data_IF_768000759240
#
_entry.id   IF_768000759240
#
_cell.length_a   1.000
_cell.length_b   1.000
_cell.length_c   1.000
_cell.angle_alpha   90.00
_cell.angle_beta   90.00
_cell.angle_gamma   90.00
#
_symmetry.space_group_name_H-M   'P 1'
#
loop_
_entity.id
_entity.type
_entity.pdbx_description
1 polymer ?
#
# COMPACT_ATOMS: atom_id res chain seq x y z
N UNK A 1 -22.45 -5.50 -12.88
CA UNK A 1 -23.02 -4.60 -11.61
C UNK A 1 -22.22 -5.23 -10.50
N UNK A 2 -22.15 -6.05 -10.13
CA UNK A 2 -21.68 -6.72 -8.21
C UNK A 2 -19.95 -6.49 -8.45
N UNK A 3 -18.79 -6.45 -9.40
CA UNK A 3 -17.56 -6.45 -9.42
C UNK A 3 -17.39 -4.76 -9.37
N UNK A 4 -18.41 -3.85 -10.25
CA UNK A 4 -18.21 -2.60 -9.35
C UNK A 4 -18.27 -1.74 -7.92
N UNK A 5 -19.13 -2.51 -7.68
CA UNK A 5 -19.70 -2.19 -6.11
C UNK A 5 -19.15 -2.80 -5.14
N UNK A 6 -18.59 -4.13 -5.39
CA UNK A 6 -17.05 -4.46 -4.36
C UNK A 6 -15.33 -3.25 -4.79
N UNK A 7 -15.51 -2.89 -5.92
CA UNK A 7 -14.65 -2.14 -6.29
C UNK A 7 -14.29 -0.80 -5.26
N UNK A 8 -16.08 -0.09 -5.38
CA UNK A 8 -16.53 0.84 -4.81
C UNK A 8 -16.44 0.63 -3.40
N UNK A 9 -16.44 -0.09 -2.73
CA UNK A 9 -16.48 -0.69 -1.32
C UNK A 9 -14.89 -1.11 -0.88
N UNK A 10 -14.48 -1.38 -1.62
CA UNK A 10 -12.92 -1.67 -1.48
C UNK A 10 -12.40 -0.16 -1.00
N UNK A 11 -12.81 0.68 -2.56
CA UNK A 11 -12.35 1.77 -2.38
C UNK A 11 -12.29 2.73 -0.73
N UNK A 12 -13.60 2.50 -0.47
CA UNK A 12 -14.31 3.36 0.87
C UNK A 12 -13.36 2.82 1.94
N UNK A 13 -12.97 1.21 2.22
CA UNK A 13 -12.08 0.75 3.24
C UNK A 13 -10.64 1.41 2.86
N UNK A 14 -10.05 1.67 2.21
CA UNK A 14 -8.89 2.04 1.98
C UNK A 14 -8.67 3.49 2.67
N UNK A 15 -9.72 4.24 2.65
CA UNK A 15 -9.29 5.65 3.11
C UNK A 15 -9.74 5.49 4.80
N UNK A 16 -9.52 4.33 5.31
CA UNK A 16 -9.91 4.54 7.17
C UNK A 16 -8.55 4.23 7.64
N UNK A 17 -7.48 3.89 6.44
CA UNK A 17 -6.15 2.84 7.46
C UNK A 17 -5.05 3.14 5.98
N UNK A 18 -5.07 4.08 5.27
CA UNK A 18 -3.64 4.84 4.40
C UNK A 18 -2.58 5.13 4.66
N UNK A 19 -1.60 4.45 4.74
CA UNK A 19 -0.49 4.88 5.44
C UNK A 19 0.20 5.90 4.63
N UNK A 20 0.25 5.91 3.53
CA UNK A 20 0.80 6.26 2.23
C UNK A 20 0.14 6.02 0.76
N UNK A 21 -0.26 6.65 -0.03
CA UNK A 21 -0.59 7.06 -1.08
C UNK A 21 0.57 7.59 -2.34
N UNK A 22 0.92 6.84 -3.21
CA UNK A 22 1.55 7.01 -4.18
C UNK A 22 0.48 6.96 -5.73
N UNK A 23 0.85 8.05 -6.09
CA UNK A 23 0.14 8.59 -8.10
C UNK A 23 1.44 7.67 -8.56
N UNK A 24 1.31 7.20 -9.54
CA UNK A 24 2.64 6.64 -11.08
C UNK A 24 1.58 8.24 -12.40
N UNK A 25 2.89 8.21 -12.88
CA UNK A 25 2.46 9.02 -14.05
C UNK A 25 3.46 8.01 -14.60
N UNK A 26 3.81 8.32 -15.80
CA UNK A 26 4.56 7.83 -17.12
C UNK A 26 6.10 8.33 -16.70
N UNK A 27 7.30 7.36 -16.34
CA UNK A 27 8.08 8.28 -16.28
C UNK A 27 8.60 8.43 -14.76
N UNK A 28 7.46 8.76 -13.58
CA UNK A 28 7.54 9.34 -12.65
C UNK A 28 6.42 8.88 -11.64
N UNK A 29 7.35 8.82 -10.49
CA UNK A 29 6.65 8.44 -9.07
C UNK A 29 6.10 9.43 -8.42
N UNK A 30 5.08 9.61 -7.49
CA UNK A 30 4.26 10.78 -7.13
C UNK A 30 3.85 10.26 -6.09
N UNK A 31 4.85 10.96 -4.76
CA UNK A 31 3.91 10.24 -3.42
C UNK A 31 3.01 11.29 -3.44
N UNK A 32 1.90 10.99 -3.08
CA UNK A 32 0.85 12.12 -2.58
C UNK A 32 0.40 12.39 -1.25
N UNK A 33 0.71 11.47 -0.22
CA UNK A 33 0.50 11.31 1.41
C UNK A 33 1.41 10.45 1.83
N UNK A 34 1.80 10.49 3.17
CA UNK A 34 2.76 9.26 3.93
C UNK A 34 4.08 9.30 3.13
N UNK A 35 4.67 8.42 4.29
CA UNK A 35 6.25 8.72 4.32
C UNK A 35 6.46 7.36 3.22
N UNK A 36 7.29 6.94 2.21
CA UNK A 36 7.42 6.26 1.49
C UNK A 36 9.32 5.86 1.37
N UNK A 37 9.66 4.70 1.89
CA UNK A 37 11.30 4.45 1.85
C UNK A 37 11.54 4.60 0.12
N UNK A 38 12.65 5.43 0.58
CA UNK A 38 13.18 6.29 -0.86
C UNK A 38 13.82 4.90 -1.70
N UNK A 39 14.17 3.76 -0.92
CA UNK A 39 14.57 2.89 -2.32
C UNK A 39 13.44 1.99 -3.04
N UNK A 40 12.40 1.95 -2.23
CA UNK A 40 11.26 1.53 -3.10
C UNK A 40 10.91 2.63 -4.29
N UNK A 41 10.89 3.61 -3.55
CA UNK A 41 10.56 5.27 -4.46
C UNK A 41 11.63 5.01 -6.32
N UNK A 42 12.99 4.37 -5.59
CA UNK A 42 13.91 3.84 -6.88
C UNK A 42 13.71 2.90 -7.97
N UNK A 43 13.33 1.70 -6.90
CA UNK A 43 12.99 0.68 -7.57
C UNK A 43 11.63 1.19 -8.44
N UNK A 44 10.48 1.62 -8.08
CA UNK A 44 9.40 2.01 -8.38
C UNK A 44 9.74 2.72 -9.69
N UNK A 45 10.68 3.84 -10.05
CA UNK A 45 10.99 4.57 -10.94
C UNK A 45 11.67 3.61 -12.05
N UNK A 46 12.50 2.82 -11.56
CA UNK A 46 13.29 1.48 -12.90
C UNK A 46 12.02 0.64 -13.72
N UNK A 47 11.10 0.17 -12.41
CA UNK A 47 9.93 -0.15 -13.55
C UNK A 47 9.46 0.44 -14.24
N UNK A 48 8.58 1.43 -13.41
CA UNK A 48 7.62 2.63 -14.50
C UNK A 48 8.95 3.31 -16.01
N UNK A 49 10.34 2.76 -15.77
CA UNK A 49 11.39 3.16 -17.08
C UNK A 49 10.76 2.08 -18.30
N UNK A 50 10.80 1.09 -18.21
CA UNK A 50 10.57 -0.40 -19.09
C UNK A 50 8.67 -0.38 -18.92
N UNK A 51 8.04 -0.35 -18.13
CA UNK A 51 6.50 0.36 -18.29
C UNK A 51 6.27 1.09 -17.79
N UNK A 52 5.33 1.98 -18.83
CA UNK A 52 5.00 2.86 -18.76
C UNK A 52 3.24 3.01 -18.72
N UNK A 53 3.13 2.79 -17.17
CA UNK A 53 1.33 2.79 -16.58
C UNK A 53 1.69 3.59 -16.18
N UNK A 54 0.18 4.21 -15.48
CA UNK A 54 -0.08 5.17 -14.91
C UNK A 54 -1.10 4.70 -14.04
N UNK A 55 -2.04 5.44 -12.84
CA UNK A 55 -2.47 4.09 -11.94
C UNK A 55 -1.73 5.16 -10.34
N UNK A 56 -2.64 4.56 -9.19
CA UNK A 56 -2.33 4.50 -7.95
C UNK A 56 -1.87 3.10 -7.34
N UNK A 57 -0.78 3.48 -5.99
CA UNK A 57 -0.69 2.72 -5.41
C UNK A 57 -0.80 3.41 -3.80
N UNK A 58 -2.01 2.24 -2.81
CA UNK A 58 -1.81 2.82 -1.88
C UNK A 58 -1.72 1.60 -0.80
N UNK A 59 -0.63 2.21 0.46
CA UNK A 59 -0.50 1.13 1.09
C UNK A 59 -1.25 1.47 2.50
N UNK A 60 -2.15 0.36 2.67
CA UNK A 60 -3.09 0.42 3.50
C UNK A 60 -2.38 -0.66 4.53
N UNK A 61 -2.66 -0.11 6.33
CA UNK A 61 -2.44 -1.15 7.02
C UNK A 61 -3.42 -2.38 7.15
N UNK A 62 -2.30 -3.38 7.52
CA UNK A 62 -3.25 -5.08 7.50
C UNK A 62 -2.84 -5.26 8.38
N UNK A 63 -3.28 -5.14 9.88
CA UNK A 63 -3.00 -5.78 11.24
C UNK A 63 -1.84 -5.25 11.62
N UNK A 64 -0.44 -6.06 11.56
CA UNK A 64 0.97 -5.92 12.09
C UNK A 64 1.61 -5.49 11.15
N UNK A 65 1.42 -5.53 9.79
CA UNK A 65 1.38 -4.86 8.47
C UNK A 65 0.98 -4.10 7.67
N UNK A 66 1.62 -4.13 6.04
CA UNK A 66 1.18 -3.07 5.44
C UNK A 66 0.80 -3.88 3.71
N UNK A 67 -0.61 -3.62 3.50
CA UNK A 67 -0.98 -4.04 2.48
C UNK A 67 -1.03 -3.15 0.85
N UNK A 68 -0.09 -3.26 0.00
CA UNK A 68 -0.29 -2.79 -1.44
C UNK A 68 -1.57 -3.40 -1.97
N UNK A 69 -2.56 -1.68 -1.82
CA UNK A 69 -2.94 -1.44 -3.29
C UNK A 69 -3.43 -1.13 -4.62
N UNK A 70 -3.70 -1.53 -5.66
CA UNK A 70 -3.31 -0.94 -6.64
C UNK A 70 -4.88 -1.01 -7.77
N UNK A 71 -4.32 0.59 -8.29
CA UNK A 71 -5.81 1.00 -9.35
C UNK A 71 -5.79 -0.39 -10.46
N UNK A 72 -7.26 -0.06 -11.16
CA UNK A 72 -7.11 -1.35 -12.33
C UNK A 72 -6.48 -1.20 -13.48
N UNK A 73 -5.93 0.39 -13.35
CA UNK A 73 -5.00 0.79 -14.71
C UNK A 73 -3.53 0.58 -14.60
N UNK A 74 -3.01 -0.36 -13.45
CA UNK A 74 -1.99 -1.03 -13.46
C UNK A 74 -2.24 -2.58 -13.62
N UNK A 75 -1.73 -3.04 -14.66
CA UNK A 75 -1.22 -4.56 -14.78
C UNK A 75 -1.20 -5.31 -13.64
N UNK A 76 -1.47 -6.35 -13.44
CA UNK A 76 -1.19 -7.41 -13.04
C UNK A 76 0.53 -7.77 -12.47
N UNK A 77 0.82 -7.65 -13.76
CA UNK A 77 2.38 -8.25 -13.46
C UNK A 77 3.40 -7.47 -12.90
N UNK A 78 2.58 -5.91 -13.20
CA UNK A 78 3.88 -4.89 -13.02
C UNK A 78 3.27 -4.64 -11.19
N UNK A 79 1.87 -5.06 -10.91
CA UNK A 79 1.21 -4.74 -9.43
C UNK A 79 2.42 -5.97 -8.78
N UNK A 80 2.77 -6.90 -9.27
CA UNK A 80 3.14 -8.25 -8.98
C UNK A 80 4.74 -7.89 -8.48
N UNK A 81 5.50 -7.05 -9.60
CA UNK A 81 6.54 -6.30 -9.68
C UNK A 81 6.93 -5.17 -8.09
N UNK A 82 5.82 -4.47 -8.18
CA UNK A 82 5.50 -3.47 -6.90
C UNK A 82 5.80 -4.14 -6.20
N UNK A 83 4.64 -5.15 -5.67
CA UNK A 83 4.64 -6.08 -4.44
C UNK A 83 6.26 -6.60 -3.81
N UNK A 84 6.87 -7.21 -5.18
CA UNK A 84 8.40 -8.04 -4.49
C UNK A 84 9.23 -7.23 -4.37
N UNK A 85 8.97 -5.30 -4.61
CA UNK A 85 10.21 -4.69 -3.99
C UNK A 85 9.85 -4.36 -2.82
N UNK A 86 8.56 -3.86 -2.40
CA UNK A 86 7.88 -3.62 -1.17
C UNK A 86 8.57 -3.80 -0.06
N UNK A 87 9.56 -2.95 0.37
CA UNK A 87 10.01 -3.29 1.89
C UNK A 87 9.13 -3.69 3.37
N UNK A 88 8.43 -4.19 3.11
CA UNK A 88 7.28 -4.61 4.61
C UNK A 88 7.76 -4.61 5.43
N UNK A 89 8.99 -5.11 5.98
CA UNK A 89 9.88 -4.93 6.96
C UNK A 89 9.63 -3.41 7.75
N UNK A 90 9.68 -2.54 7.07
CA UNK A 90 9.99 -1.14 7.28
C UNK A 90 8.87 -1.04 8.21
N UNK A 91 7.33 -1.38 7.41
CA UNK A 91 6.19 -0.99 7.86
C UNK A 91 5.61 -1.64 9.02
N UNK A 92 6.59 -2.81 9.74
CA UNK A 92 5.97 -3.81 10.65
C UNK A 92 5.81 -3.21 12.21
N UNK A 93 4.47 -2.30 12.33
CA UNK A 93 4.66 -2.14 13.68
C UNK A 93 4.58 -2.97 14.59
N UNK A 94 5.63 -3.05 16.11
CA UNK A 94 5.18 -4.20 16.37
C UNK A 94 3.56 -3.63 17.53
N UNK A 95 2.86 -4.96 17.37
CA UNK A 95 1.57 -4.85 17.70
C UNK A 95 1.17 -4.25 18.96
N UNK A 96 0.66 -3.38 18.96
CA UNK A 96 0.55 -2.45 20.55
C UNK A 96 0.30 -3.94 21.25
N UNK A 97 0.59 -4.10 22.41
CA UNK A 97 0.70 -4.88 23.82
C UNK A 97 -0.95 -5.07 23.76
N UNK A 98 -1.52 -5.85 24.29
CA UNK A 98 -2.60 -6.14 23.85
C UNK A 98 -3.02 -5.76 25.12
N UNK A 99 -3.99 -4.89 25.86
CA UNK A 99 -4.13 -4.34 27.05
C UNK A 99 -4.49 -5.55 28.00
N UNK A 100 -2.99 -6.21 28.47
CA UNK A 100 -3.19 -7.79 29.43
C UNK A 100 -4.28 -7.65 30.32
N UNK A 101 -5.13 -8.28 30.62
CA UNK A 101 -6.21 -8.85 31.84
C UNK A 101 -5.52 -8.26 33.04
N UNK A 102 -6.59 -6.75 33.26
CA UNK A 102 -6.14 -6.07 34.78
C UNK A 102 -6.13 -7.21 35.98
N UNK A 103 -4.99 -7.75 36.48
CA UNK A 103 -4.66 -8.64 37.46
C UNK A 103 -5.42 -7.94 38.77
N UNK A 104 -6.88 -8.38 38.98
CA UNK A 104 -7.56 -7.75 40.14
C UNK A 104 -7.23 -8.93 41.12
N UNK A 105 -6.22 -8.62 42.33
CA UNK A 105 -6.33 -9.27 43.20
C UNK A 105 -5.88 -8.49 44.58
N UNK A 106 -6.14 -8.36 45.70
CA UNK A 106 -6.83 -8.41 46.33
C UNK A 106 -6.56 -7.91 48.01
#
# INVERSE_FOLDING_TARGET
MIVAIALIWWLMKLGRGALFEIRLAPGKVVVKRGKVSPAFIEHAKQILRHDMVRGRIVGQRDGDGVKLIFSRSIPEPVAQRFRNIFPYGDYRQPAAPLPGPKSRKG
#
